data_IF_506588509722
#
_entry.id   IF_506588509722
#
_cell.length_a   1.000
_cell.length_b   1.000
_cell.length_c   1.000
_cell.angle_alpha   90.00
_cell.angle_beta   90.00
_cell.angle_gamma   90.00
#
_symmetry.space_group_name_H-M   'P 1'
#
loop_
_entity.id
_entity.type
_entity.pdbx_description
1 polymer ?
#
# COMPACT_ATOMS: atom_id res chain seq x y z
N UNK A 1 1.29 -24.49 36.81
CA UNK A 1 2.94 -24.58 36.43
C UNK A 1 3.44 -23.16 36.20
N UNK A 2 4.25 -23.23 37.12
CA UNK A 2 5.04 -21.78 37.33
C UNK A 2 5.85 -21.75 35.93
N UNK A 3 6.12 -20.39 35.27
CA UNK A 3 7.38 -19.45 35.21
C UNK A 3 6.87 -17.83 34.44
N UNK A 4 7.20 -17.16 35.30
CA UNK A 4 8.34 -16.45 35.62
C UNK A 4 8.76 -15.22 34.44
N UNK A 5 8.72 -13.91 34.75
CA UNK A 5 9.81 -12.77 34.43
C UNK A 5 8.90 -12.04 33.10
N UNK A 6 8.80 -10.73 32.54
CA UNK A 6 9.67 -9.47 32.83
C UNK A 6 9.01 -8.35 33.16
N UNK A 7 10.00 -7.38 34.02
CA UNK A 7 10.05 -6.16 34.09
C UNK A 7 8.77 -5.06 33.97
N UNK A 8 8.72 -5.19 36.28
CA UNK A 8 8.06 -4.18 36.64
C UNK A 8 8.51 -2.71 35.96
N UNK A 9 8.18 -2.21 35.06
CA UNK A 9 8.55 -0.43 35.21
C UNK A 9 8.01 0.11 36.50
N UNK A 10 8.89 0.60 37.23
CA UNK A 10 8.95 1.55 38.15
C UNK A 10 8.75 2.51 38.17
N UNK A 11 7.40 2.97 38.99
CA UNK A 11 6.08 3.40 38.36
C UNK A 11 5.43 3.53 39.97
N UNK A 12 6.57 4.73 40.71
CA UNK A 12 6.01 5.12 42.43
C UNK A 12 4.71 5.41 42.23
N UNK A 13 4.05 5.43 42.82
CA UNK A 13 2.56 6.00 43.10
C UNK A 13 2.31 6.14 44.06
N UNK A 14 2.62 6.99 45.12
CA UNK A 14 2.86 6.76 46.71
C UNK A 14 0.54 6.86 46.52
N UNK A 15 0.25 5.62 47.45
CA UNK A 15 -1.02 5.82 47.77
C UNK A 15 -1.02 6.67 49.29
N UNK A 16 -1.86 7.64 49.20
CA UNK A 16 -2.70 8.42 49.90
C UNK A 16 -4.53 7.95 49.80
N UNK A 17 -5.40 7.56 50.92
CA UNK A 17 -6.51 6.94 50.30
C UNK A 17 -6.70 8.08 51.08
N UNK A 18 -8.07 8.83 50.81
CA UNK A 18 -9.13 9.00 51.22
C UNK A 18 -10.39 9.27 50.54
N UNK A 19 -12.18 8.75 50.54
CA UNK A 19 -12.88 9.14 50.29
C UNK A 19 -13.52 9.70 49.13
N UNK A 20 -14.30 8.30 48.26
CA UNK A 20 -15.81 8.85 47.71
C UNK A 20 -16.01 9.50 46.99
N UNK A 21 -16.23 9.59 45.68
CA UNK A 21 -17.13 9.69 44.82
C UNK A 21 -17.16 9.27 43.23
N UNK A 22 -18.15 8.07 43.26
CA UNK A 22 -17.94 7.43 42.18
C UNK A 22 -17.84 8.23 40.43
N UNK A 23 -16.53 8.48 39.82
CA UNK A 23 -16.72 9.05 38.83
C UNK A 23 -15.10 7.97 37.61
N UNK A 24 -16.02 6.53 38.24
CA UNK A 24 -15.21 5.33 36.85
C UNK A 24 -16.26 5.13 35.85
N UNK A 25 -16.16 6.59 34.95
CA UNK A 25 -17.04 6.26 33.83
C UNK A 25 -16.73 4.85 33.22
N UNK A 26 -18.18 3.92 33.61
CA UNK A 26 -17.71 2.49 32.85
C UNK A 26 -17.66 2.81 30.61
N UNK A 27 -16.42 2.83 30.66
CA UNK A 27 -16.30 3.50 29.08
C UNK A 27 -16.49 1.93 28.36
N UNK A 28 -17.48 1.51 27.72
CA UNK A 28 -17.69 0.31 26.94
C UNK A 28 -16.33 0.11 26.22
N UNK A 29 -15.55 -0.68 26.07
CA UNK A 29 -14.11 -1.33 25.42
C UNK A 29 -15.13 -0.66 24.47
N UNK A 30 -14.42 0.52 23.61
CA UNK A 30 -14.62 0.89 22.29
C UNK A 30 -13.83 -0.08 21.41
N UNK A 31 -14.92 -0.51 20.53
CA UNK A 31 -14.75 -1.37 19.51
C UNK A 31 -13.65 -0.93 18.63
N UNK A 32 -12.23 -0.50 18.88
CA UNK A 32 -11.34 0.09 18.25
C UNK A 32 -11.23 -0.59 16.96
N UNK A 33 -11.92 -0.54 15.84
CA UNK A 33 -11.33 -1.09 14.33
C UNK A 33 -9.59 -0.97 14.82
N UNK A 34 -9.25 -1.84 14.60
CA UNK A 34 -7.71 -1.72 14.36
C UNK A 34 -7.68 -1.17 12.85
N UNK A 35 -7.05 0.63 12.72
CA UNK A 35 -6.67 0.88 11.47
C UNK A 35 -6.62 -0.06 10.19
N UNK A 36 -6.63 -0.86 9.47
CA UNK A 36 -5.75 -1.61 8.60
C UNK A 36 -4.59 -1.22 8.20
N UNK A 37 -3.77 -2.19 8.50
CA UNK A 37 -1.90 -2.22 8.44
C UNK A 37 -2.04 -2.07 7.47
N UNK A 38 -0.90 -0.89 6.77
CA UNK A 38 -0.63 -0.64 5.46
C UNK A 38 0.17 -1.93 5.14
N UNK A 39 0.32 -2.75 3.98
CA UNK A 39 1.41 -3.47 3.04
C UNK A 39 2.07 -3.38 2.37
N UNK A 40 3.00 -3.73 2.36
CA UNK A 40 4.05 -3.75 1.37
C UNK A 40 3.84 -4.55 0.21
N UNK A 41 3.50 -4.36 -1.37
CA UNK A 41 3.08 -5.24 -2.48
C UNK A 41 4.37 -5.44 -3.34
N UNK A 42 5.29 -5.88 -3.78
CA UNK A 42 6.16 -6.04 -4.34
C UNK A 42 6.47 -6.63 -6.10
N UNK A 43 6.47 -5.60 -6.68
CA UNK A 43 6.08 -5.74 -8.21
C UNK A 43 7.57 -5.51 -9.07
N UNK A 44 7.78 -7.02 -10.21
CA UNK A 44 8.66 -6.67 -11.21
C UNK A 44 8.00 -6.83 -12.48
N UNK A 45 8.78 -6.45 -13.49
CA UNK A 45 8.28 -6.80 -14.71
C UNK A 45 8.59 -8.48 -15.19
N UNK A 46 8.97 -8.80 -14.13
CA UNK A 46 9.22 -10.07 -14.63
C UNK A 46 8.72 -11.48 -13.62
N UNK A 47 7.56 -10.48 -12.96
CA UNK A 47 7.09 -11.39 -11.87
C UNK A 47 5.46 -11.76 -12.42
N UNK A 48 4.66 -12.69 -11.60
CA UNK A 48 3.51 -12.75 -12.25
C UNK A 48 2.26 -12.09 -11.36
N UNK A 49 1.22 -12.19 -12.09
CA UNK A 49 0.60 -11.43 -11.10
C UNK A 49 -0.86 -12.49 -10.69
N UNK A 50 -0.47 -13.59 -11.04
CA UNK A 50 -1.50 -15.02 -10.58
C UNK A 50 -1.33 -16.10 -12.11
N UNK A 51 -1.78 -17.13 -11.49
CA UNK A 51 -1.38 -18.27 -12.18
C UNK A 51 -3.20 -19.08 -12.70
N UNK A 52 -3.57 -19.57 -13.32
CA UNK A 52 -4.67 -20.24 -13.91
C UNK A 52 -3.89 -21.61 -13.30
N UNK A 53 -4.74 -22.52 -12.37
CA UNK A 53 -4.42 -23.90 -12.22
C UNK A 53 -5.89 -24.62 -12.19
N UNK A 54 -5.77 -25.43 -12.79
CA UNK A 54 -7.01 -26.31 -12.59
C UNK A 54 -8.33 -25.74 -13.12
N UNK A 55 -8.53 -24.41 -13.78
CA UNK A 55 -9.37 -23.75 -13.80
C UNK A 55 -9.49 -22.55 -13.06
N UNK A 56 -8.91 -22.86 -11.94
CA UNK A 56 -8.55 -22.01 -10.18
C UNK A 56 -8.23 -20.95 -10.59
N UNK A 57 -8.65 -19.92 -10.52
CA UNK A 57 -7.87 -18.17 -10.17
C UNK A 57 -6.66 -18.66 -9.20
N UNK A 58 -5.40 -18.83 -8.84
CA UNK A 58 -4.72 -18.59 -7.78
C UNK A 58 -4.32 -17.12 -7.87
N UNK A 59 -4.37 -16.18 -7.40
CA UNK A 59 -4.08 -14.61 -6.98
C UNK A 59 -2.48 -14.56 -6.37
N UNK A 60 -1.90 -13.86 -7.22
CA UNK A 60 -0.81 -12.81 -6.82
C UNK A 60 -1.17 -11.99 -5.80
N UNK A 61 -1.07 -12.14 -4.30
CA UNK A 61 -1.55 -10.78 -3.19
C UNK A 61 -0.52 -9.64 -3.03
N UNK A 62 0.95 -10.03 -4.38
CA UNK A 62 2.37 -9.52 -3.95
C UNK A 62 2.94 -9.21 -2.68
N UNK A 63 2.45 -10.04 -1.85
CA UNK A 63 3.14 -9.57 -0.59
C UNK A 63 4.50 -10.29 -0.30
N UNK A 64 5.20 -11.05 -1.51
CA UNK A 64 5.82 -12.24 -1.09
C UNK A 64 7.21 -11.40 -2.29
N UNK A 65 8.38 -10.79 -1.99
CA UNK A 65 9.22 -10.17 -2.49
C UNK A 65 9.97 -11.27 -3.61
N UNK A 66 10.26 -12.50 -3.65
CA UNK A 66 10.37 -13.94 -4.05
C UNK A 66 9.77 -14.15 -5.31
N UNK A 67 8.46 -13.64 -5.03
CA UNK A 67 7.31 -14.02 -6.31
C UNK A 67 6.91 -12.82 -6.00
N UNK A 68 7.18 -11.58 -6.96
CA UNK A 68 6.57 -10.30 -7.20
C UNK A 68 5.46 -10.50 -7.70
N UNK A 69 4.34 -9.48 -8.37
CA UNK A 69 3.18 -9.38 -8.87
C UNK A 69 4.38 -8.49 -10.39
N UNK A 70 3.33 -9.00 -11.24
CA UNK A 70 3.96 -8.26 -13.24
C UNK A 70 3.91 -7.48 -13.45
N UNK A 71 2.75 -6.86 -12.57
CA UNK A 71 2.16 -5.12 -13.16
C UNK A 71 1.83 -4.62 -11.97
N UNK A 72 2.05 -3.07 -12.17
CA UNK A 72 1.74 -2.19 -11.35
C UNK A 72 0.47 -2.12 -11.24
N UNK A 73 -0.62 -2.11 -12.35
CA UNK A 73 -2.23 -1.97 -12.90
C UNK A 73 -2.46 -2.96 -11.54
N UNK A 74 -2.06 -4.06 -11.55
CA UNK A 74 -2.69 -5.34 -10.74
C UNK A 74 -2.63 -5.18 -9.40
N UNK A 75 -1.49 -4.84 -9.14
CA UNK A 75 -0.67 -4.50 -7.64
C UNK A 75 -1.78 -3.32 -7.07
N UNK A 76 -1.92 -2.42 -7.84
CA UNK A 76 -2.87 -0.84 -7.36
C UNK A 76 -4.14 -1.12 -7.44
N UNK A 77 -4.96 -1.57 -8.45
CA UNK A 77 -6.11 -1.96 -9.08
C UNK A 77 -6.80 -3.28 -8.27
N UNK A 78 -6.25 -4.32 -8.50
CA UNK A 78 -6.64 -5.65 -7.49
C UNK A 78 -6.57 -5.83 -6.15
N UNK A 79 -5.40 -5.41 -5.96
CA UNK A 79 -4.85 -5.93 -4.98
C UNK A 79 -4.52 -4.94 -3.74
N UNK A 80 -3.95 -3.76 -4.18
CA UNK A 80 -4.06 -3.19 -3.18
C UNK A 80 -4.84 -2.29 -2.53
N UNK A 81 -4.77 -1.92 -0.98
CA UNK A 81 -5.70 -1.14 -0.08
C UNK A 81 -5.23 0.82 0.07
N UNK A 82 -5.87 1.05 0.93
CA UNK A 82 -5.83 2.37 1.45
C UNK A 82 -4.55 2.03 2.05
N UNK A 83 -3.17 2.63 1.94
CA UNK A 83 -2.22 3.15 2.87
C UNK A 83 -1.04 2.05 2.46
N UNK A 84 -1.60 0.98 1.76
CA UNK A 84 -0.63 0.48 0.98
C UNK A 84 0.66 0.84 0.30
N UNK A 85 2.32 -0.10 0.49
CA UNK A 85 3.27 0.53 -0.57
C UNK A 85 3.29 -0.07 -1.69
N UNK A 86 3.38 0.10 -3.05
CA UNK A 86 3.71 -0.72 -4.13
C UNK A 86 5.09 -0.35 -3.87
N UNK A 87 6.21 -1.61 -4.19
CA UNK A 87 7.22 -1.28 -4.08
C UNK A 87 7.91 -2.44 -5.38
N UNK A 88 8.14 -1.28 -6.19
CA UNK A 88 9.06 -1.46 -8.04
C UNK A 88 10.13 -1.90 -7.52
N UNK A 89 10.49 -3.14 -8.34
CA UNK A 89 12.09 -3.81 -8.77
C UNK A 89 12.52 -2.73 -10.22
N UNK A 90 13.80 -2.85 -10.36
CA UNK A 90 14.18 -2.10 -11.57
C UNK A 90 13.80 -2.74 -12.46
N UNK A 91 13.66 -2.28 -13.52
CA UNK A 91 13.09 -2.09 -15.14
C UNK A 91 12.16 -1.11 -15.66
N UNK A 92 11.13 -1.98 -16.98
CA UNK A 92 10.15 -0.71 -17.33
C UNK A 92 8.84 -1.84 -17.32
N UNK A 93 8.16 -0.99 -16.80
CA UNK A 93 6.22 -1.37 -16.83
C UNK A 93 6.12 -0.34 -18.09
N UNK A 94 5.47 -1.27 -19.10
CA UNK A 94 5.08 -0.33 -20.38
C UNK A 94 3.39 -0.66 -19.64
N UNK A 95 2.96 0.43 -19.29
CA UNK A 95 1.38 0.36 -18.87
C UNK A 95 0.67 1.74 -18.14
N UNK A 96 -0.68 1.53 -18.92
CA UNK A 96 -1.52 2.90 -17.70
C UNK A 96 -1.72 2.50 -16.65
N UNK A 97 -2.26 3.06 -15.69
CA UNK A 97 -2.27 2.63 -14.04
C UNK A 97 -3.58 3.81 -13.64
N UNK A 98 -4.82 3.25 -13.24
CA UNK A 98 -5.61 4.04 -12.32
C UNK A 98 -5.26 3.96 -10.83
N UNK A 99 -5.09 5.09 -10.43
CA UNK A 99 -5.18 5.13 -9.02
C UNK A 99 -5.85 5.73 -8.24
N UNK A 100 -6.81 5.04 -7.37
CA UNK A 100 -8.01 4.66 -6.75
C UNK A 100 -8.21 4.88 -5.44
N UNK A 101 -6.79 4.82 -4.66
CA UNK A 101 -6.74 4.34 -3.44
C UNK A 101 -5.30 5.38 -2.87
N UNK A 102 -5.47 5.24 -1.57
CA UNK A 102 -4.27 6.17 -1.04
C UNK A 102 -2.89 5.34 -1.00
N UNK A 103 -2.10 5.72 -2.22
CA UNK A 103 -0.51 4.68 -2.21
C UNK A 103 0.14 5.28 -2.38
N UNK A 104 1.72 4.75 -2.00
CA UNK A 104 2.64 5.01 -2.07
C UNK A 104 3.25 4.30 -3.30
N UNK A 105 3.56 4.58 -4.33
CA UNK A 105 4.18 3.68 -5.54
C UNK A 105 5.72 4.30 -5.28
N UNK A 106 6.67 3.15 -4.96
CA UNK A 106 8.30 3.14 -5.04
C UNK A 106 8.98 2.78 -5.85
N UNK A 107 9.57 3.32 -6.74
CA UNK A 107 10.65 2.38 -7.20
C UNK A 107 12.35 2.29 -6.74
N UNK A 108 13.03 2.06 -7.42
CA UNK A 108 14.56 1.98 -7.30
C UNK A 108 15.28 3.02 -7.42
N UNK A 109 14.73 4.08 -8.15
CA UNK A 109 15.61 5.53 -8.87
C UNK A 109 14.79 5.51 -10.46
N UNK A 110 15.19 6.98 -10.47
CA UNK A 110 14.64 7.52 -12.26
C UNK A 110 14.93 6.77 -13.30
N UNK A 111 16.07 6.36 -13.06
CA UNK A 111 17.20 5.88 -14.15
C UNK A 111 17.13 4.41 -14.13
N UNK A 112 16.62 3.19 -12.94
CA UNK A 112 16.16 2.28 -12.64
C UNK A 112 15.11 1.76 -13.02
N UNK A 113 13.80 2.36 -12.61
CA UNK A 113 12.22 2.03 -12.43
C UNK A 113 11.49 3.21 -13.59
N UNK A 114 11.31 2.75 -14.75
CA UNK A 114 10.58 3.03 -15.96
C UNK A 114 9.10 2.94 -15.75
N UNK A 115 8.07 3.83 -15.89
CA UNK A 115 6.72 3.54 -16.44
C UNK A 115 6.51 3.97 -17.57
N UNK A 116 5.86 3.54 -18.67
CA UNK A 116 5.91 3.61 -20.01
C UNK A 116 4.64 3.80 -20.20
N UNK A 117 3.95 4.96 -20.85
CA UNK A 117 2.90 4.37 -21.32
C UNK A 117 2.38 4.24 -22.83
N UNK A 118 3.49 4.03 -23.39
CA UNK A 118 3.63 3.36 -24.37
C UNK A 118 2.70 4.29 -25.76
N UNK A 119 3.01 5.91 -25.80
CA UNK A 119 1.81 6.24 -26.12
C UNK A 119 0.51 5.90 -26.23
N UNK A 120 -0.48 5.85 -24.76
CA UNK A 120 -1.76 4.87 -24.83
C UNK A 120 -2.13 5.71 -23.98
N UNK A 121 -1.94 7.25 -23.73
CA UNK A 121 -2.92 8.19 -22.70
C UNK A 121 -2.09 8.65 -21.90
N UNK A 122 -2.77 9.47 -21.01
CA UNK A 122 -2.24 9.17 -19.42
C UNK A 122 -1.60 7.78 -18.26
N UNK A 123 -0.74 8.12 -18.29
CA UNK A 123 0.48 6.96 -17.32
C UNK A 123 -0.23 6.95 -16.33
N UNK A 124 -0.58 7.50 -15.46
CA UNK A 124 -1.10 7.47 -14.04
C UNK A 124 -2.18 8.45 -13.76
N UNK A 125 -3.15 7.65 -13.95
CA UNK A 125 -4.55 8.73 -13.55
C UNK A 125 -5.27 8.40 -12.09
N UNK A 126 -4.95 9.49 -11.45
CA UNK A 126 -5.16 9.11 -9.57
C UNK A 126 -6.51 9.98 -10.22
N UNK A 127 -7.34 9.41 -9.14
CA UNK A 127 -8.91 9.56 -9.00
C UNK A 127 -9.02 10.71 -7.85
N UNK A 128 -10.40 11.19 -7.84
CA UNK A 128 -10.69 12.33 -6.93
C UNK A 128 -10.54 11.89 -5.16
N UNK A 129 -10.30 12.19 -4.63
CA UNK A 129 -10.25 12.66 -3.18
C UNK A 129 -9.44 11.35 -2.50
N UNK A 130 -8.46 10.82 -3.17
CA UNK A 130 -6.97 10.32 -3.03
C UNK A 130 -5.88 10.92 -2.75
N UNK A 131 -5.15 10.28 -1.97
CA UNK A 131 -3.43 11.15 -1.99
C UNK A 131 -2.76 9.78 -2.52
N UNK A 132 -1.66 9.81 -3.24
CA UNK A 132 -0.78 9.14 -3.77
C UNK A 132 0.63 9.71 -3.93
N UNK A 133 1.37 8.76 -3.36
CA UNK A 133 2.88 9.47 -3.76
C UNK A 133 3.82 8.65 -5.05
N UNK A 134 4.16 9.35 -5.43
CA UNK A 134 4.78 8.58 -6.83
C UNK A 134 6.51 8.94 -6.20
N UNK A 135 7.54 8.40 -5.87
CA UNK A 135 8.96 7.88 -5.56
C UNK A 135 9.67 7.41 -6.56
N UNK A 136 10.71 8.10 -6.20
CA UNK A 136 12.37 7.02 -7.30
C UNK A 136 11.42 6.55 -8.41
N UNK A 137 11.40 6.65 -8.97
CA UNK A 137 10.39 6.50 -10.66
C UNK A 137 10.44 7.29 -12.05
N UNK A 138 10.88 6.94 -13.29
CA UNK A 138 10.48 8.04 -14.75
C UNK A 138 8.95 7.51 -14.72
N UNK A 139 8.64 8.13 -15.04
CA UNK A 139 6.92 8.25 -16.08
C UNK A 139 7.78 9.07 -17.18
N UNK A 140 7.20 7.57 -18.56
CA UNK A 140 7.28 8.55 -19.65
C UNK A 140 6.46 8.08 -20.33
N UNK A 141 6.22 8.65 -21.95
CA UNK A 141 6.12 8.56 -23.25
C UNK A 141 4.11 8.12 -22.79
N UNK A 142 3.75 8.91 -22.27
CA UNK A 142 1.99 9.15 -22.23
C UNK A 142 1.77 10.24 -23.49
N UNK A 143 0.33 9.34 -23.55
CA UNK A 143 -0.27 10.39 -24.35
C UNK A 143 -1.64 11.29 -24.31
N UNK A 144 -1.89 11.22 -22.53
CA UNK A 144 -3.06 11.76 -22.15
C UNK A 144 -3.41 13.45 -22.55
N UNK A 145 -4.18 13.43 -22.97
CA UNK A 145 -4.79 14.58 -23.25
C UNK A 145 -6.20 14.75 -22.78
N UNK A 146 -6.19 15.41 -21.99
CA UNK A 146 -8.03 16.04 -21.24
C UNK A 146 -8.45 17.20 -22.10
N UNK A 147 -7.89 18.06 -22.53
CA UNK A 147 -8.04 19.24 -23.88
C UNK A 147 -7.01 19.20 -24.69
N UNK A 148 -6.89 19.05 -25.53
CA UNK A 148 -6.18 18.92 -26.98
C UNK A 148 -7.15 19.66 -27.73
N UNK A 149 -7.37 20.91 -27.81
CA UNK A 149 -7.47 21.64 -29.39
C UNK A 149 -6.81 21.50 -30.43
N UNK A 150 -7.19 20.96 -31.48
CA UNK A 150 -6.36 21.26 -32.40
C UNK A 150 -6.41 22.26 -32.70
N UNK A 151 -5.47 23.49 -32.74
CA UNK A 151 -5.73 24.73 -33.58
C UNK A 151 -5.33 24.46 -35.01
#
# INVERSE_FOLDING_TARGET
>A
MMQRMQTLARIGALFLLWGSAAFFILMPPQLANAAPQATTRYVSPTGSNGTIAFGIPLLNFCTNAAKPCKTIKWAAETIAQNGDTIALSAGTFTETVTLAKNLTIRGKGTRKTIVDGALQGTVFTISQYVNVHLKKLRIQRGNGCQECHPH
#
